data_IF_486082298413
#
_entry.id   IF_486082298413
#
_cell.length_a   1.000
_cell.length_b   1.000
_cell.length_c   1.000
_cell.angle_alpha   90.00
_cell.angle_beta   90.00
_cell.angle_gamma   90.00
#
_symmetry.space_group_name_H-M   'P 1'
#
loop_
_entity.id
_entity.type
_entity.pdbx_description
1 polymer ?
#
# COMPACT_ATOMS: atom_id res chain seq x y z
N UNK A 1 1.63 3.51 30.21
CA UNK A 1 -0.03 2.37 29.62
C UNK A 1 -1.06 3.45 28.46
N UNK A 2 -1.37 2.67 27.80
CA UNK A 2 -2.50 3.09 26.92
C UNK A 2 -1.81 2.91 25.33
N UNK A 3 -2.25 1.83 24.82
CA UNK A 3 -1.85 1.86 23.13
C UNK A 3 -3.17 2.90 22.91
N UNK A 4 -2.60 3.93 21.97
CA UNK A 4 -2.91 5.26 21.11
C UNK A 4 -4.35 4.69 20.27
N UNK A 5 -4.84 5.87 20.54
CA UNK A 5 -6.49 5.55 19.48
C UNK A 5 -6.15 5.65 17.98
N UNK A 6 -4.44 6.37 17.95
CA UNK A 6 -4.15 5.87 16.43
C UNK A 6 -3.56 5.03 15.64
N UNK A 7 -3.67 3.72 16.32
CA UNK A 7 -3.73 2.31 16.14
C UNK A 7 -4.79 1.99 14.94
N UNK A 8 -6.13 3.19 15.05
CA UNK A 8 -7.07 3.28 13.66
C UNK A 8 -6.44 2.63 12.75
N UNK A 9 -7.02 1.83 12.42
CA UNK A 9 -6.31 1.06 10.71
C UNK A 9 -7.21 1.67 9.88
N UNK A 10 -6.34 2.94 9.25
CA UNK A 10 -6.96 3.29 7.77
C UNK A 10 -5.51 2.42 6.86
N UNK A 11 -5.82 1.72 6.44
CA UNK A 11 -4.71 1.21 5.09
C UNK A 11 -3.62 2.10 4.58
N UNK A 12 -2.42 2.20 5.31
CA UNK A 12 -0.99 3.04 5.57
C UNK A 12 -0.06 1.93 4.82
N UNK A 13 1.04 2.56 3.87
CA UNK A 13 2.19 2.09 3.46
C UNK A 13 2.92 1.93 4.58
N UNK A 14 3.26 0.31 4.36
CA UNK A 14 3.59 -0.50 5.55
C UNK A 14 5.40 0.00 5.86
N UNK A 15 6.19 0.77 4.73
CA UNK A 15 7.36 1.25 4.67
C UNK A 15 6.98 2.60 5.17
N UNK A 16 6.05 3.39 4.88
CA UNK A 16 6.64 4.74 4.95
C UNK A 16 5.46 5.58 6.38
N UNK A 17 4.32 4.40 6.65
CA UNK A 17 3.57 4.80 6.87
C UNK A 17 2.47 6.34 6.32
N UNK A 18 2.48 6.12 4.95
CA UNK A 18 2.27 7.47 4.43
C UNK A 18 0.84 6.87 4.10
N UNK A 19 -0.02 7.82 3.08
CA UNK A 19 -1.38 7.43 2.57
C UNK A 19 -1.00 6.79 1.03
N UNK A 20 -1.98 5.91 1.00
CA UNK A 20 -2.01 5.40 0.08
C UNK A 20 -2.82 5.63 -1.07
N UNK A 21 -2.47 5.14 -2.01
CA UNK A 21 -4.07 5.61 -3.13
C UNK A 21 -4.29 4.05 -3.94
N UNK A 22 -5.93 3.82 -4.21
CA UNK A 22 -6.50 2.44 -4.60
C UNK A 22 -5.97 3.15 -6.72
N UNK A 23 -5.72 1.81 -6.79
CA UNK A 23 -5.69 1.90 -8.65
C UNK A 23 -6.07 0.56 -9.15
N UNK A 24 -7.08 1.15 -10.14
CA UNK A 24 -7.35 0.01 -10.61
C UNK A 24 -9.01 -0.62 -10.20
N UNK A 25 -10.01 0.19 -9.30
CA UNK A 25 -10.89 0.20 -8.83
C UNK A 25 -10.88 -0.89 -7.46
N UNK A 26 -9.69 -1.03 -6.61
CA UNK A 26 -8.47 -1.79 -5.96
C UNK A 26 -8.14 -3.04 -6.04
N UNK A 27 -7.61 -2.80 -7.53
CA UNK A 27 -6.48 -3.61 -7.86
C UNK A 27 -5.19 -3.86 -6.84
N UNK A 28 -4.88 -2.56 -6.57
CA UNK A 28 -3.52 -2.21 -6.38
C UNK A 28 -3.35 -1.14 -5.17
N UNK A 29 -2.69 -0.83 -4.41
CA UNK A 29 -2.46 0.08 -3.70
C UNK A 29 -0.95 0.96 -3.80
N UNK A 30 -1.51 2.30 -4.16
CA UNK A 30 0.10 3.06 -5.20
C UNK A 30 0.24 4.03 -3.73
N UNK A 31 1.73 3.74 -2.74
CA UNK A 31 2.20 4.85 -2.43
C UNK A 31 3.44 5.81 -2.60
N UNK A 32 2.41 7.26 -2.97
CA UNK A 32 3.02 7.93 -3.97
C UNK A 32 4.51 8.40 -3.50
N UNK A 33 4.67 8.51 -2.17
CA UNK A 33 5.74 9.06 -1.37
C UNK A 33 6.97 7.75 -1.22
N UNK A 34 6.39 6.83 -1.10
CA UNK A 34 7.86 5.59 -1.78
C UNK A 34 7.94 4.92 -3.39
N UNK A 35 6.96 5.51 -3.91
CA UNK A 35 7.30 5.24 -5.37
C UNK A 35 6.51 3.83 -5.67
N UNK A 36 5.87 3.35 -4.64
CA UNK A 36 6.06 1.35 -4.21
C UNK A 36 4.32 0.76 -4.71
N UNK A 37 4.21 0.46 -5.84
CA UNK A 37 2.73 -0.51 -5.79
C UNK A 37 2.43 -2.26 -5.16
N UNK A 38 1.55 -1.71 -4.24
CA UNK A 38 1.01 -2.81 -3.80
C UNK A 38 0.30 -3.76 -4.26
N UNK A 39 -0.08 -4.82 -5.00
CA UNK A 39 -0.85 -5.51 -5.64
C UNK A 39 -1.96 -6.02 -4.52
N UNK A 40 -3.36 -5.69 -4.72
CA UNK A 40 -4.53 -6.54 -4.13
C UNK A 40 -4.67 -7.98 -5.05
N UNK A 41 -4.59 -8.84 -3.67
CA UNK A 41 -4.82 -10.52 -4.34
C UNK A 41 -5.92 -10.56 -4.13
N UNK A 42 -6.73 -11.54 -4.59
CA UNK A 42 -7.72 -12.08 -4.33
C UNK A 42 -7.70 -13.64 -4.08
N UNK A 43 -8.62 -13.99 -3.08
CA UNK A 43 -8.93 -15.19 -2.18
C UNK A 43 -10.18 -15.91 -2.33
N UNK A 44 -10.02 -17.33 -2.53
CA UNK A 44 -11.24 -17.95 -2.32
C UNK A 44 -12.11 -17.13 -1.30
N UNK A 45 -13.61 -17.27 -1.39
CA UNK A 45 -14.87 -16.43 -0.48
C UNK A 45 -14.78 -14.58 -0.89
N UNK A 46 -14.30 -14.44 -2.14
CA UNK A 46 -14.16 -13.46 -2.59
C UNK A 46 -13.72 -12.28 -1.69
N UNK A 47 -12.22 -12.42 -1.07
CA UNK A 47 -11.60 -11.48 0.19
C UNK A 47 -10.45 -11.00 -0.82
N UNK A 48 -10.46 -9.68 -0.37
CA UNK A 48 -9.26 -8.87 -1.33
C UNK A 48 -8.02 -8.64 0.05
N UNK A 49 -6.84 -8.86 -0.03
CA UNK A 49 -6.15 -8.96 0.47
C UNK A 49 -4.71 -8.47 -0.22
N UNK A 50 -4.61 -6.87 -0.02
CA UNK A 50 -3.26 -6.22 0.13
C UNK A 50 -1.88 -6.94 -0.16
N UNK A 51 -0.76 -7.24 -0.70
CA UNK A 51 0.28 -8.03 -0.77
C UNK A 51 1.15 -6.66 -0.11
N UNK A 52 1.42 -6.47 1.08
CA UNK A 52 2.26 -5.83 1.94
C UNK A 52 3.73 -5.62 2.18
N UNK A 53 4.23 -6.74 1.50
CA UNK A 53 5.52 -7.27 1.79
C UNK A 53 6.04 -5.92 0.56
N UNK A 54 7.02 -5.38 1.58
CA UNK A 54 7.56 -4.99 0.52
C UNK A 54 9.31 -4.73 -0.33
N UNK A 55 9.01 -6.00 -0.09
CA UNK A 55 10.53 -7.37 -1.20
C UNK A 55 9.57 -7.36 -2.40
N UNK A 56 8.21 -7.37 -2.40
CA UNK A 56 7.56 -7.75 -3.58
C UNK A 56 6.70 -6.69 -4.27
N UNK A 57 6.81 -5.41 -3.85
CA UNK A 57 5.81 -4.40 -4.13
C UNK A 57 6.80 -3.94 -5.52
N UNK A 58 6.39 -3.36 -6.40
CA UNK A 58 6.75 -3.22 -7.85
C UNK A 58 6.74 -1.86 -7.69
N UNK A 59 7.92 -1.04 -8.85
CA UNK A 59 7.56 0.46 -8.74
C UNK A 59 6.78 0.95 -9.22
N UNK A 60 5.79 2.25 -9.00
CA UNK A 60 5.03 2.87 -9.75
C UNK A 60 5.49 2.96 -11.47
N UNK A 61 4.72 2.49 -12.59
CA UNK A 61 5.03 2.71 -13.63
C UNK A 61 4.99 4.35 -14.16
N UNK A 62 5.33 5.39 -14.14
CA UNK A 62 5.21 6.99 -14.18
C UNK A 62 6.04 7.83 -13.10
N UNK A 63 5.70 6.94 -11.83
CA UNK A 63 6.51 7.34 -10.57
C UNK A 63 7.47 7.79 -10.54
N UNK A 64 8.12 9.59 -10.91
CA UNK A 64 9.18 10.12 -10.49
C UNK A 64 9.50 9.87 -9.07
N UNK A 65 9.82 8.37 -8.37
CA UNK A 65 10.05 8.38 -7.13
C UNK A 65 11.71 8.30 -6.86
N UNK A 66 12.49 9.07 -6.90
CA UNK A 66 13.80 9.39 -6.42
C UNK A 66 14.77 9.71 -7.51
N UNK A 67 14.99 10.91 -8.23
CA UNK A 67 15.93 11.43 -8.41
C UNK A 67 16.19 13.08 -7.35
N UNK A 68 16.39 12.87 -6.23
CA UNK A 68 17.37 13.64 -5.83
C UNK A 68 18.29 13.66 -4.32
#
# INVERSE_FOLDING_TARGET
MGINPKLLEKLVCPKCKGELKMVGESEALDCVRCGLRYKVEKYPNNVFIPNMIIEQAEPIPGGDAGKK
#
